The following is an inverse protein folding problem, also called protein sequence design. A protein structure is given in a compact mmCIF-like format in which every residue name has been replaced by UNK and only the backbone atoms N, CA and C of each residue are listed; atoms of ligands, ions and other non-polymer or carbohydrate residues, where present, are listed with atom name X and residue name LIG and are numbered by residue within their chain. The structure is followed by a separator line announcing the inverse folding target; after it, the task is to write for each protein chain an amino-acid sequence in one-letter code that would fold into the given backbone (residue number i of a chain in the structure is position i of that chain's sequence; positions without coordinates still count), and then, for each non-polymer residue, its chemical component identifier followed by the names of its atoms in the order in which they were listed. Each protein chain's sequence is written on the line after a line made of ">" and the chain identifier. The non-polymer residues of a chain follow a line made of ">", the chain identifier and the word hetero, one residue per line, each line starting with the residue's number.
data_IF_156619237923
#
_entry.id   IF_156619237923
#
_cell.length_a   1.000
_cell.length_b   1.000
_cell.length_c   1.000
_cell.angle_alpha   90.00
_cell.angle_beta   90.00
_cell.angle_gamma   90.00
#
_symmetry.space_group_name_H-M   'P 1'
#
loop_
_entity.id
_entity.type
_entity.pdbx_description
1 polymer ?
#
# COMPACT_ATOMS: atom_id res chain seq x y z
N UNK A 1 -24.21 45.38 -2.64
CA UNK A 1 -24.24 44.17 -1.33
C UNK A 1 -24.84 42.83 -1.70
N UNK A 2 -23.84 42.04 -1.99
CA UNK A 2 -24.39 40.49 -1.64
C UNK A 2 -22.78 39.90 -1.88
N UNK A 3 -22.55 38.86 -1.44
CA UNK A 3 -21.07 38.62 -0.66
C UNK A 3 -20.36 37.68 -1.66
N UNK A 4 -19.34 37.46 -1.98
CA UNK A 4 -18.02 36.66 -2.16
C UNK A 4 -18.69 35.41 -2.00
N UNK A 5 -18.17 34.41 -2.02
CA UNK A 5 -18.46 32.83 -1.93
C UNK A 5 -17.18 32.61 -1.63
N UNK A 6 -16.25 32.44 -1.15
CA UNK A 6 -14.66 32.01 -0.83
C UNK A 6 -14.82 31.22 0.01
N UNK A 7 -14.54 30.10 -1.78
CA UNK A 7 -14.72 28.30 -1.77
C UNK A 7 -13.17 28.08 -1.61
N UNK A 8 -12.56 27.87 -0.17
CA UNK A 8 -11.84 26.96 0.57
C UNK A 8 -11.53 25.90 0.69
N UNK A 9 -10.21 25.47 0.10
CA UNK A 9 -10.00 24.21 -0.19
C UNK A 9 -9.71 22.82 0.69
N UNK A 10 -10.29 21.98 0.26
CA UNK A 10 -10.94 20.80 1.15
C UNK A 10 -9.95 20.42 2.22
N UNK A 11 -8.36 20.65 2.02
CA UNK A 11 -7.35 20.32 3.20
C UNK A 11 -6.72 21.28 3.96
N UNK A 12 -7.85 22.35 3.83
CA UNK A 12 -6.87 23.47 5.64
C UNK A 12 -8.51 22.99 6.32
N UNK A 13 -9.39 21.82 6.12
CA UNK A 13 -10.22 21.76 7.30
C UNK A 13 -9.35 20.18 8.14
N UNK A 14 -8.17 19.67 7.64
CA UNK A 14 -8.15 18.54 8.41
C UNK A 14 -6.50 19.28 9.60
N UNK A 15 -5.87 20.33 9.18
CA UNK A 15 -5.00 21.00 9.88
C UNK A 15 -5.99 21.83 10.83
N UNK A 16 -7.01 22.58 10.49
CA UNK A 16 -7.66 23.62 11.43
C UNK A 16 -8.59 23.35 12.10
N UNK A 17 -8.90 22.38 12.17
CA UNK A 17 -9.55 21.03 12.90
C UNK A 17 -9.15 20.87 14.06
N UNK A 18 -7.70 20.50 14.19
CA UNK A 18 -7.00 20.40 15.46
C UNK A 18 -6.71 21.54 16.30
N UNK A 19 -6.62 22.30 15.80
CA UNK A 19 -6.56 23.96 16.57
C UNK A 19 -7.73 24.87 17.46
N UNK A 20 -8.83 24.51 17.09
CA UNK A 20 -9.60 25.08 17.58
C UNK A 20 -10.59 24.30 18.47
N UNK A 21 -10.10 22.74 19.03
CA UNK A 21 -10.69 22.47 20.22
C UNK A 21 -10.14 22.81 21.55
N UNK A 22 -10.09 24.33 21.84
CA UNK A 22 -9.66 24.53 23.51
C UNK A 22 -11.00 25.64 23.68
N UNK A 23 -11.92 24.84 24.28
CA UNK A 23 -12.50 25.72 25.36
C UNK A 23 -13.15 24.89 26.00
N UNK A 24 -13.31 24.93 27.96
CA UNK A 24 -13.69 23.38 28.51
C UNK A 24 -15.04 24.19 29.15
N UNK A 25 -15.58 23.47 30.05
CA UNK A 25 -15.35 22.38 30.86
C UNK A 25 -16.17 21.41 31.27
N UNK A 26 -15.48 20.39 32.13
CA UNK A 26 -16.15 19.36 32.99
C UNK A 26 -17.16 18.53 32.82
N UNK A 27 -16.73 16.93 32.56
CA UNK A 27 -17.65 15.93 33.40
C UNK A 27 -16.85 14.73 33.65
N UNK A 28 -16.84 14.46 35.10
CA UNK A 28 -16.10 13.51 35.23
C UNK A 28 -16.37 12.01 34.70
N UNK A 29 -15.57 11.42 34.53
CA UNK A 29 -15.68 9.74 33.78
C UNK A 29 -13.88 9.15 34.66
N UNK A 30 -14.16 8.50 35.81
CA UNK A 30 -12.86 7.68 35.73
C UNK A 30 -12.27 6.74 34.74
N UNK A 31 -11.91 7.33 33.39
CA UNK A 31 -11.00 6.16 32.95
C UNK A 31 -9.34 6.75 32.89
N UNK A 32 -8.66 5.91 32.99
CA UNK A 32 -7.19 6.08 33.19
C UNK A 32 -6.52 7.01 31.96
N UNK A 33 -5.78 8.16 32.76
CA UNK A 33 -5.50 9.10 31.69
C UNK A 33 -4.46 9.29 31.59
N UNK A 34 -4.06 8.31 30.32
CA UNK A 34 -2.92 8.70 29.34
C UNK A 34 -2.30 9.98 29.62
N UNK A 35 -1.22 9.94 29.67
CA UNK A 35 -0.12 11.50 29.72
C UNK A 35 -0.68 12.31 28.33
N UNK A 36 -0.33 13.41 28.23
CA UNK A 36 -0.89 14.01 27.39
C UNK A 36 -0.34 14.25 26.41
N UNK A 37 1.44 14.07 26.47
CA UNK A 37 1.58 13.42 25.20
C UNK A 37 1.53 12.75 24.31
N UNK A 38 1.31 11.51 25.02
CA UNK A 38 1.21 9.86 24.37
C UNK A 38 -0.11 10.42 23.21
N UNK A 39 -1.11 11.04 23.95
CA UNK A 39 -2.10 11.09 23.41
C UNK A 39 -2.19 11.97 22.17
N UNK A 40 -1.11 12.95 21.88
CA UNK A 40 -1.21 14.40 20.92
C UNK A 40 -0.39 13.23 19.64
N UNK A 41 0.84 12.59 20.33
CA UNK A 41 1.20 11.69 19.23
C UNK A 41 0.15 10.66 18.34
N UNK A 42 -0.63 9.70 18.95
CA UNK A 42 -1.81 8.91 18.36
C UNK A 42 -2.56 9.77 17.37
N UNK A 43 -3.26 10.68 17.78
CA UNK A 43 -3.72 11.71 16.74
C UNK A 43 -3.45 11.90 15.49
N UNK A 44 -1.86 12.21 15.35
CA UNK A 44 -1.03 12.59 14.15
C UNK A 44 -0.96 11.70 13.51
N UNK A 45 -0.88 10.24 13.87
CA UNK A 45 -0.14 9.15 12.97
C UNK A 45 -1.59 8.54 12.17
N UNK A 46 -1.47 8.14 10.76
CA UNK A 46 -2.49 7.60 10.03
C UNK A 46 -1.71 6.58 9.49
N UNK A 47 -2.61 5.76 8.99
CA UNK A 47 -2.01 4.60 8.33
C UNK A 47 -1.44 4.71 6.96
N UNK A 48 -0.91 5.95 6.42
CA UNK A 48 0.03 6.27 5.79
C UNK A 48 1.71 5.84 5.57
N UNK A 49 1.83 6.22 6.98
CA UNK A 49 2.94 5.95 7.40
C UNK A 49 3.42 4.95 7.15
N UNK A 50 2.82 3.61 6.73
CA UNK A 50 2.88 2.25 6.27
C UNK A 50 3.99 2.06 5.06
N UNK A 51 4.01 2.93 4.05
CA UNK A 51 4.36 3.59 2.67
C UNK A 51 6.05 3.55 3.33
N UNK A 52 6.25 3.99 4.92
CA UNK A 52 7.99 3.90 4.89
C UNK A 52 8.49 2.25 4.77
N UNK A 53 7.62 1.53 5.69
CA UNK A 53 8.18 -0.07 5.99
C UNK A 53 7.86 -0.76 4.80
N UNK A 54 6.76 -0.21 3.94
CA UNK A 54 6.60 -0.83 2.82
C UNK A 54 7.62 -0.94 1.54
N UNK A 55 8.45 0.70 1.54
CA UNK A 55 9.37 0.75 1.11
C UNK A 55 10.58 0.43 1.03
N UNK A 56 10.81 -0.03 2.54
CA UNK A 56 11.98 -0.85 3.05
C UNK A 56 11.89 -2.31 2.83
N UNK A 57 10.55 -2.75 2.91
CA UNK A 57 10.41 -4.16 2.29
C UNK A 57 10.47 -4.68 1.07
N UNK A 58 10.06 -3.69 0.29
CA UNK A 58 10.62 -3.66 -1.18
C UNK A 58 11.52 -3.60 -1.49
N UNK A 59 13.15 -2.91 -0.59
CA UNK A 59 13.99 -2.61 -1.09
C UNK A 59 14.75 -4.24 -0.30
N UNK A 60 14.30 -4.78 0.71
CA UNK A 60 14.90 -6.14 1.62
C UNK A 60 14.44 -7.20 0.25
N UNK A 61 13.12 -6.92 -0.47
CA UNK A 61 12.95 -7.84 -1.36
C UNK A 61 14.13 -7.80 -2.91
N UNK A 62 13.80 -6.80 -3.22
CA UNK A 62 14.70 -6.66 -4.44
C UNK A 62 16.31 -7.36 -4.17
N UNK A 63 16.83 -6.85 -3.21
CA UNK A 63 18.11 -7.59 -2.69
C UNK A 63 17.93 -8.99 -2.83
N UNK A 64 17.00 -9.43 -2.21
CA UNK A 64 16.97 -10.79 -2.28
C UNK A 64 16.72 -11.07 -3.60
N UNK A 65 15.89 -10.80 -4.71
CA UNK A 65 16.08 -11.03 -5.91
C UNK A 65 17.32 -10.93 -6.63
N UNK A 66 17.89 -10.43 -6.07
CA UNK A 66 19.27 -9.78 -7.26
C UNK A 66 20.34 -10.62 -6.73
N UNK A 67 20.32 -11.58 -5.65
CA UNK A 67 21.52 -12.43 -4.97
C UNK A 67 20.82 -13.72 -4.48
N UNK A 68 19.92 -14.33 -5.30
CA UNK A 68 19.41 -15.79 -5.82
C UNK A 68 19.69 -16.06 -6.95
N UNK A 69 20.54 -17.24 -7.13
CA UNK A 69 21.23 -17.57 -8.42
C UNK A 69 19.76 -17.76 -9.32
N UNK A 70 19.05 -16.88 -10.15
CA UNK A 70 17.63 -17.03 -10.89
C UNK A 70 17.96 -16.62 -12.37
N UNK A 71 19.57 -17.97 -12.40
CA UNK A 71 19.96 -18.36 -14.04
C UNK A 71 20.24 -16.88 -14.38
N UNK A 72 20.90 -16.03 -14.06
CA UNK A 72 21.05 -14.92 -14.48
C UNK A 72 22.60 -14.94 -15.05
N UNK A 73 23.00 -14.10 -15.91
CA UNK A 73 24.64 -14.39 -16.27
C UNK A 73 25.70 -14.02 -15.03
N UNK A 74 26.30 -14.63 -14.80
CA UNK A 74 27.38 -14.82 -14.12
C UNK A 74 28.23 -13.31 -13.92
N UNK A 75 28.25 -12.57 -14.53
CA UNK A 75 29.07 -11.52 -14.62
C UNK A 75 28.03 -10.28 -13.87
N UNK A 76 26.53 -10.02 -14.08
CA UNK A 76 25.86 -9.39 -13.36
C UNK A 76 26.00 -9.67 -11.58
N UNK A 77 25.67 -11.48 -11.55
CA UNK A 77 25.99 -11.66 -10.14
C UNK A 77 26.73 -11.70 -9.46
N UNK A 78 28.13 -11.47 -9.76
CA UNK A 78 29.55 -11.35 -9.50
C UNK A 78 29.59 -9.62 -9.03
N UNK A 79 28.90 -8.73 -9.47
CA UNK A 79 29.31 -7.35 -8.66
C UNK A 79 27.92 -7.58 -7.86
N UNK A 80 27.12 -8.38 -8.00
CA UNK A 80 25.55 -8.08 -6.40
C UNK A 80 25.91 -9.21 -5.73
N UNK A 81 27.10 -9.94 -5.62
CA UNK A 81 27.47 -11.37 -4.90
C UNK A 81 28.34 -11.25 -4.28
N UNK A 82 29.27 -10.02 -4.07
CA UNK A 82 29.77 -8.99 -2.97
C UNK A 82 29.65 -8.33 -2.11
N UNK A 83 27.88 -8.28 -2.12
CA UNK A 83 27.26 -7.44 -1.10
C UNK A 83 27.17 -8.86 -0.03
N UNK A 84 27.70 -8.66 1.17
CA UNK A 84 27.82 -9.65 2.31
C UNK A 84 26.11 -9.99 2.68
N UNK A 85 25.59 -11.32 2.92
CA UNK A 85 24.58 -11.66 3.58
C UNK A 85 23.61 -11.09 4.26
N UNK A 86 24.80 -10.36 5.36
CA UNK A 86 24.37 -9.54 6.54
C UNK A 86 23.95 -8.18 5.76
N UNK A 87 24.02 -7.55 4.96
CA UNK A 87 23.60 -6.52 4.51
C UNK A 87 22.29 -6.72 4.07
N UNK A 88 21.64 -7.59 3.91
CA UNK A 88 20.36 -8.14 3.25
C UNK A 88 19.89 -8.64 4.43
N UNK A 89 20.15 -9.06 5.51
CA UNK A 89 19.67 -9.19 6.72
C UNK A 89 19.38 -8.30 7.70
N UNK A 90 20.49 -7.21 7.54
CA UNK A 90 20.84 -5.93 8.20
C UNK A 90 19.18 -5.00 7.91
N UNK A 91 19.19 -4.89 6.34
CA UNK A 91 18.28 -4.20 5.54
C UNK A 91 16.81 -4.75 5.58
N UNK A 92 16.88 -6.29 6.08
CA UNK A 92 14.97 -7.08 6.55
C UNK A 92 14.88 -6.88 7.85
N UNK A 93 15.91 -7.10 8.86
CA UNK A 93 15.45 -6.65 9.99
C UNK A 93 15.46 -5.33 10.73
N UNK A 94 16.27 -4.22 9.74
CA UNK A 94 15.21 -2.67 9.85
C UNK A 94 13.64 -2.90 9.58
N UNK A 95 13.31 -3.49 8.11
CA UNK A 95 11.97 -3.63 7.85
C UNK A 95 11.53 -3.46 8.75
N UNK A 96 11.90 -4.93 9.22
CA UNK A 96 10.37 -5.58 10.38
C UNK A 96 10.64 -4.80 11.51
N UNK A 97 11.60 -4.25 12.05
CA UNK A 97 11.28 -3.58 13.31
C UNK A 97 10.89 -2.24 12.91
N UNK A 98 10.68 -1.51 11.64
CA UNK A 98 9.87 0.11 11.23
C UNK A 98 8.99 -0.94 11.53
N UNK A 99 8.44 -1.92 10.85
CA UNK A 99 7.17 -2.57 10.41
C UNK A 99 6.39 -2.80 11.99
N UNK A 100 6.96 -3.21 12.19
CA UNK A 100 6.44 -3.88 14.05
C UNK A 100 6.28 -2.87 14.80
N UNK A 101 7.33 -1.90 15.21
CA UNK A 101 7.12 -0.27 15.77
C UNK A 101 5.81 0.21 15.46
N UNK A 102 5.88 0.60 13.80
CA UNK A 102 4.65 1.35 13.33
C UNK A 102 3.08 0.44 13.52
N UNK A 103 3.49 -1.20 13.41
CA UNK A 103 2.23 -1.71 14.15
C UNK A 103 1.29 -1.55 15.57
N UNK A 104 2.63 -1.80 16.32
CA UNK A 104 2.21 -1.47 17.52
C UNK A 104 1.65 0.09 17.91
N UNK A 105 2.08 0.95 17.05
CA UNK A 105 1.78 2.31 17.38
C UNK A 105 0.30 2.26 16.85
N UNK A 106 -0.05 1.52 15.86
CA UNK A 106 -1.12 1.93 15.00
C UNK A 106 -2.28 0.78 15.96
N UNK A 107 -1.89 -0.52 16.77
CA UNK A 107 -2.73 -0.85 17.43
C UNK A 107 -3.20 -0.15 18.84
N UNK A 108 -2.24 0.72 19.16
CA UNK A 108 -2.64 1.37 20.36
C UNK A 108 -3.31 2.13 20.22
N UNK A 109 -3.65 2.96 18.61
CA UNK A 109 -4.55 4.32 18.25
C UNK A 109 -5.89 2.95 18.18
N UNK A 110 -5.86 2.15 17.23
CA UNK A 110 -7.24 1.37 17.30
C UNK A 110 -7.60 1.05 18.55
N UNK A 111 -7.10 0.89 20.12
CA UNK A 111 -7.64 0.93 21.03
C UNK A 111 -7.60 1.87 22.07
N UNK A 112 -6.96 3.05 21.75
CA UNK A 112 -7.44 4.24 22.75
C UNK A 112 -8.39 5.50 22.08
N UNK A 113 -8.25 5.45 20.74
CA UNK A 113 -8.61 6.32 19.60
C UNK A 113 -9.26 5.61 18.38
N UNK A 114 -10.20 4.80 19.01
CA UNK A 114 -10.93 4.00 17.53
C UNK A 114 -12.04 4.63 16.35
N UNK A 115 -12.67 5.88 17.31
CA UNK A 115 -13.30 6.56 16.61
C UNK A 115 -12.95 7.67 15.61
N UNK A 116 -11.37 8.09 15.57
CA UNK A 116 -10.55 8.29 14.74
C UNK A 116 -10.18 7.23 13.20
N UNK A 117 -10.02 5.76 13.97
CA UNK A 117 -9.62 5.02 12.87
C UNK A 117 -10.93 4.49 12.09
N UNK A 118 -11.89 4.83 12.64
CA UNK A 118 -13.15 4.37 12.10
C UNK A 118 -13.85 5.26 11.27
N UNK A 119 -13.34 6.67 11.08
CA UNK A 119 -13.28 8.03 10.71
C UNK A 119 -12.50 7.68 9.19
N UNK A 120 -11.09 7.60 9.68
CA UNK A 120 -10.37 7.02 8.30
C UNK A 120 -10.82 6.12 7.25
N UNK A 121 -11.28 4.84 8.47
CA UNK A 121 -11.92 3.78 7.33
C UNK A 121 -12.83 4.25 6.97
N UNK A 122 -14.03 5.19 6.84
CA UNK A 122 -14.97 5.65 5.94
C UNK A 122 -14.59 6.97 5.28
N UNK A 123 -13.35 7.56 5.28
CA UNK A 123 -12.72 8.19 4.30
C UNK A 123 -12.59 7.67 3.17
N UNK A 124 -12.98 8.43 2.16
CA UNK A 124 -12.63 7.82 0.44
C UNK A 124 -11.73 7.97 0.49
N UNK A 125 -10.58 8.32 0.54
CA UNK A 125 -8.93 8.94 0.38
C UNK A 125 -8.55 7.66 1.54
N UNK A 126 -8.58 7.99 2.55
CA UNK A 126 -8.10 7.56 4.00
C UNK A 126 -7.89 6.00 3.71
N UNK A 127 -9.04 5.15 3.42
CA UNK A 127 -9.32 4.12 3.27
C UNK A 127 -8.25 3.48 2.53
N UNK A 128 -7.80 4.08 1.60
CA UNK A 128 -6.97 3.53 0.65
C UNK A 128 -5.17 3.09 1.07
N UNK A 129 -5.13 3.90 2.45
CA UNK A 129 -4.00 4.00 2.86
C UNK A 129 -3.79 2.41 4.02
N UNK A 130 -5.17 2.14 4.11
CA UNK A 130 -5.23 1.05 5.59
C UNK A 130 -5.08 -0.38 4.35
N UNK A 131 -4.79 -0.74 2.98
CA UNK A 131 -3.97 -2.16 2.48
C UNK A 131 -2.70 -1.69 3.13
N UNK A 132 -1.78 -0.68 2.87
CA UNK A 132 -0.37 -0.44 3.26
C UNK A 132 0.39 -1.28 4.35
N UNK A 133 -0.22 -1.23 5.49
CA UNK A 133 0.14 -2.30 6.56
C UNK A 133 -0.19 -3.82 5.76
N UNK A 134 -1.02 -4.08 5.69
CA UNK A 134 -0.67 -6.02 4.93
C UNK A 134 0.21 -6.13 3.80
N UNK A 135 -0.11 -5.08 2.80
CA UNK A 135 1.17 -5.36 1.49
C UNK A 135 2.75 -4.98 2.30
N UNK A 136 2.50 -4.56 3.04
CA UNK A 136 4.18 -4.27 3.83
C UNK A 136 4.59 -5.77 4.69
N UNK A 137 3.83 -6.27 5.18
CA UNK A 137 3.49 -7.90 6.05
C UNK A 137 3.65 -8.56 4.67
N UNK A 138 3.04 -8.63 4.15
CA UNK A 138 3.31 -9.21 2.83
C UNK A 138 4.93 -9.42 1.98
N UNK A 139 5.27 -8.43 1.83
CA UNK A 139 6.47 -7.81 1.47
C UNK A 139 7.55 -8.11 2.13
N UNK A 140 7.85 -8.02 3.64
CA UNK A 140 8.39 -8.56 4.38
C UNK A 140 8.91 -10.58 4.29
N UNK A 141 7.28 -10.85 4.51
CA UNK A 141 7.19 -12.06 4.16
C UNK A 141 8.40 -12.37 2.95
N UNK A 142 7.79 -12.41 1.79
CA UNK A 142 8.53 -12.45 0.54
C UNK A 142 9.97 -12.08 0.48
N UNK A 143 10.44 -11.31 1.39
CA UNK A 143 11.94 -10.77 1.22
C UNK A 143 12.25 -11.79 3.15
N UNK A 144 11.69 -12.14 3.51
CA UNK A 144 12.42 -13.59 4.96
C UNK A 144 12.87 -14.20 4.64
N UNK A 145 14.51 -14.43 5.34
CA UNK A 145 15.81 -15.26 5.32
C UNK A 145 14.95 -16.66 4.96
N UNK A 146 15.72 -17.70 4.68
CA UNK A 146 15.34 -18.74 4.46
C UNK A 146 15.33 -19.60 5.21
N UNK A 147 15.93 -19.35 6.31
CA UNK A 147 15.71 -20.14 7.83
C UNK A 147 13.90 -20.14 7.71
N UNK A 148 13.64 -18.69 7.95
CA UNK A 148 11.79 -18.39 8.16
C UNK A 148 11.03 -19.04 7.07
N UNK A 149 11.55 -19.51 5.83
CA UNK A 149 10.93 -19.81 4.50
C UNK A 149 10.80 -21.58 4.61
N UNK A 150 11.70 -22.32 5.63
CA UNK A 150 11.61 -23.84 5.75
C UNK A 150 10.57 -23.98 6.27
N UNK A 151 10.06 -23.31 7.63
CA UNK A 151 8.82 -23.85 7.76
C UNK A 151 7.22 -23.38 7.47
N UNK A 152 7.30 -24.29 5.94
CA UNK A 152 6.09 -23.90 4.97
C UNK A 152 4.86 -23.88 5.86
N UNK A 153 4.43 -24.17 6.84
CA UNK A 153 3.19 -24.20 7.62
C UNK A 153 2.81 -22.72 8.15
N UNK A 154 3.83 -22.27 8.89
CA UNK A 154 3.96 -21.38 9.23
C UNK A 154 3.50 -20.07 8.47
N UNK A 155 4.58 -20.26 6.88
CA UNK A 155 4.33 -19.43 6.11
C UNK A 155 3.04 -19.17 5.85
N UNK A 156 2.76 -20.23 5.50
CA UNK A 156 1.18 -20.58 4.56
C UNK A 156 0.11 -19.58 5.50
N UNK A 157 0.07 -19.85 6.91
CA UNK A 157 -0.52 -19.21 8.10
C UNK A 157 -0.51 -17.82 7.73
N UNK A 158 0.68 -17.30 8.01
CA UNK A 158 1.09 -15.98 7.99
C UNK A 158 0.57 -15.21 6.44
N UNK A 159 0.62 -15.85 5.23
CA UNK A 159 -0.16 -15.37 3.79
C UNK A 159 -1.47 -14.68 4.01
N UNK A 160 -2.33 -15.96 4.18
CA UNK A 160 -3.50 -16.20 4.50
C UNK A 160 -3.81 -15.30 5.78
N UNK A 161 -3.52 -14.78 6.58
CA UNK A 161 -3.49 -13.62 7.39
C UNK A 161 -3.48 -12.22 7.12
N UNK A 162 -2.78 -12.51 5.97
CA UNK A 162 -2.57 -10.86 5.34
C UNK A 162 -3.16 -10.67 4.06
N UNK A 163 -3.13 -11.88 3.05
CA UNK A 163 -4.06 -11.50 2.09
C UNK A 163 -5.71 -11.44 2.66
N UNK A 164 -6.20 -12.08 3.58
CA UNK A 164 -7.80 -12.03 4.13
C UNK A 164 -8.02 -10.59 3.87
N UNK A 165 -7.68 -9.64 5.52
CA UNK A 165 -7.55 -8.18 4.97
C UNK A 165 -7.76 -7.48 3.84
N UNK A 166 -7.01 -7.81 2.93
CA UNK A 166 -6.79 -7.23 1.57
C UNK A 166 -7.43 -7.40 1.07
N UNK A 167 -8.33 -8.75 0.77
CA UNK A 167 -9.84 -9.48 -0.07
C UNK A 167 -10.86 -8.35 0.76
N UNK A 168 -10.95 -8.41 2.06
CA UNK A 168 -12.16 -7.14 2.62
C UNK A 168 -11.77 -5.96 2.27
N UNK A 169 -11.10 -5.67 1.62
CA UNK A 169 -10.92 -4.44 2.01
C UNK A 169 -11.06 -3.78 0.41
N UNK A 170 -11.01 -4.56 -0.39
CA UNK A 170 -10.99 -4.67 -1.75
C UNK A 170 -12.84 -4.75 -1.69
N UNK A 171 -13.46 -6.33 -1.25
CA UNK A 171 -14.82 -6.17 -1.26
C UNK A 171 -15.64 -4.80 -0.90
N UNK A 172 -15.04 -4.69 0.41
CA UNK A 172 -15.75 -2.94 0.90
C UNK A 172 -15.60 -1.92 -0.12
N UNK A 173 -14.37 -1.57 -1.07
CA UNK A 173 -14.29 -0.48 -2.00
C UNK A 173 -14.67 -0.54 -3.22
N UNK A 174 -15.34 -1.88 -3.63
CA UNK A 174 -15.53 -1.95 -4.67
C UNK A 174 -16.88 -2.67 -5.11
N UNK A 175 -17.23 -2.72 -3.55
CA UNK A 175 -19.04 -2.71 -3.05
C UNK A 175 -19.33 -1.42 -3.50
N UNK A 176 -18.56 -0.63 -2.62
CA UNK A 176 -18.70 0.93 -2.50
C UNK A 176 -18.63 1.85 -3.38
N UNK A 177 -17.77 1.28 -4.56
CA UNK A 177 -17.66 2.30 -5.88
C UNK A 177 -19.03 1.40 -6.56
N UNK A 178 -19.43 0.30 -6.91
CA UNK A 178 -20.94 -0.27 -7.50
C UNK A 178 -22.04 0.03 -6.98
N UNK A 179 -22.28 0.56 -5.38
CA UNK A 179 -23.78 0.50 -4.89
C UNK A 179 -23.46 1.95 -4.52
N UNK A 180 -22.74 2.87 -4.88
CA UNK A 180 -23.01 4.93 -4.55
C UNK A 180 -23.33 4.78 -6.49
N UNK A 181 -24.67 6.17 -6.41
CA UNK A 181 -24.86 6.53 -6.99
C UNK A 181 -23.81 7.81 -7.84
N UNK A 182 -23.78 8.18 -9.28
CA UNK A 182 -23.89 8.69 -10.24
C UNK A 182 -23.16 10.16 -10.00
N UNK A 183 -21.51 10.15 -9.20
CA UNK A 183 -20.81 11.59 -9.50
C UNK A 183 -19.54 10.72 -8.95
N UNK A 184 -19.42 9.96 -8.11
CA UNK A 184 -18.07 9.36 -7.27
C UNK A 184 -17.16 8.68 -8.01
N UNK A 185 -16.86 7.94 -8.96
CA UNK A 185 -15.53 7.57 -9.85
C UNK A 185 -14.55 9.02 -10.28
N UNK A 186 -15.33 9.91 -10.59
CA UNK A 186 -14.44 11.35 -10.87
C UNK A 186 -13.54 11.97 -9.85
N UNK A 187 -14.68 11.95 -8.78
CA UNK A 187 -14.27 12.29 -7.44
C UNK A 187 -13.68 11.39 -6.34
N UNK A 188 -13.48 9.78 -6.46
CA UNK A 188 -12.75 9.12 -5.73
C UNK A 188 -12.01 8.64 -6.60
N UNK A 189 -11.71 8.07 -7.35
CA UNK A 189 -10.61 8.04 -7.86
C UNK A 189 -9.37 8.94 -8.14
N UNK A 190 -8.81 8.38 -6.93
CA UNK A 190 -7.32 9.46 -6.47
C UNK A 190 -6.23 8.33 -6.40
N UNK A 191 -5.50 8.80 -7.53
CA UNK A 191 -3.63 8.38 -7.36
C UNK A 191 -3.72 7.40 -6.04
N UNK A 192 -3.85 7.14 -5.07
CA UNK A 192 -3.81 6.15 -3.64
C UNK A 192 -4.68 5.66 -4.00
N UNK A 193 -5.33 5.14 -5.00
CA UNK A 193 -6.47 3.88 -4.98
C UNK A 193 -5.72 3.00 -5.69
N UNK A 194 -4.30 3.17 -6.45
CA UNK A 194 -2.91 2.33 -6.97
C UNK A 194 -3.00 1.29 -5.61
N UNK A 195 -2.81 1.84 -4.67
CA UNK A 195 -2.13 1.38 -3.29
C UNK A 195 -3.40 -0.06 -3.64
N UNK A 196 -4.61 -0.42 -3.78
CA UNK A 196 -5.10 -1.36 -3.76
C UNK A 196 -4.85 -2.18 -4.73
N UNK A 197 -4.46 -1.35 -6.06
CA UNK A 197 -4.12 -2.35 -7.10
C UNK A 197 -2.88 -3.07 -6.99
N UNK A 198 -1.82 -2.60 -6.16
CA UNK A 198 -0.48 -2.68 -5.51
C UNK A 198 -0.90 -3.62 -4.62
N UNK A 199 -1.83 -4.08 -3.91
CA UNK A 199 -2.09 -5.11 -2.90
C UNK A 199 -2.53 -6.25 -3.75
N UNK A 200 -3.54 -6.09 -4.29
CA UNK A 200 -3.99 -7.44 -5.18
C UNK A 200 -2.44 -8.18 -5.95
N UNK A 201 -1.63 -7.46 -6.51
CA UNK A 201 -0.97 -7.95 -7.00
C UNK A 201 0.63 -8.91 -6.36
N UNK A 202 0.70 -7.86 -5.31
CA UNK A 202 1.96 -8.61 -4.38
C UNK A 202 0.66 -9.66 -3.97
N UNK A 203 -0.19 -9.50 -3.12
CA UNK A 203 -1.29 -11.01 -3.02
C UNK A 203 -0.98 -11.82 -4.30
N UNK A 204 -1.06 -11.53 -5.29
CA UNK A 204 -1.06 -12.59 -6.58
C UNK A 204 0.49 -13.38 -6.38
N UNK A 205 1.09 -11.93 -6.17
CA UNK A 205 2.51 -13.20 -6.28
C UNK A 205 2.84 -13.86 -5.09
N UNK A 206 2.14 -13.60 -4.31
CA UNK A 206 2.29 -14.18 -2.55
C UNK A 206 1.79 -15.46 -3.13
N UNK A 207 0.73 -15.50 -3.25
CA UNK A 207 0.00 -16.82 -3.45
C UNK A 207 0.79 -17.86 -4.63
N UNK A 208 0.74 -17.33 -5.71
CA UNK A 208 1.64 -18.06 -6.81
C UNK A 208 2.82 -18.77 -6.32
N UNK A 209 3.56 -18.05 -5.71
CA UNK A 209 4.95 -18.52 -4.77
C UNK A 209 4.63 -19.96 -3.36
N UNK A 210 3.23 -20.06 -3.02
CA UNK A 210 2.80 -20.72 -2.42
C UNK A 210 2.36 -22.13 -3.38
N UNK A 211 2.56 -21.80 -4.70
CA UNK A 211 1.56 -23.21 -5.50
C UNK A 211 -0.23 -22.75 -5.77
N UNK A 212 -0.83 -21.79 -5.19
CA UNK A 212 -1.94 -21.68 -5.49
C UNK A 212 -2.37 -20.77 -6.35
N UNK A 213 -2.29 -21.39 -7.37
CA UNK A 213 -2.02 -20.69 -9.18
C UNK A 213 -3.51 -20.18 -9.57
N UNK A 214 -4.69 -20.57 -9.55
CA UNK A 214 -6.17 -20.09 -8.99
C UNK A 214 -6.28 -19.08 -8.54
N UNK A 215 -6.04 -18.67 -7.04
CA UNK A 215 -6.11 -17.87 -6.41
C UNK A 215 -4.91 -16.85 -6.79
N UNK A 216 -4.12 -16.62 -7.07
CA UNK A 216 -3.41 -16.33 -7.79
C UNK A 216 -3.72 -15.22 -9.15
N UNK A 217 -4.06 -15.99 -9.97
CA UNK A 217 -4.93 -15.54 -11.18
C UNK A 217 -5.88 -14.78 -10.57
N UNK A 218 -7.24 -15.08 -9.89
CA UNK A 218 -8.08 -14.71 -9.25
C UNK A 218 -7.57 -12.90 -9.10
N UNK A 219 -6.31 -13.01 -8.31
CA UNK A 219 -5.79 -11.48 -7.82
C UNK A 219 -5.44 -11.00 -8.64
N UNK A 220 -4.68 -11.50 -9.25
CA UNK A 220 -4.10 -10.97 -10.42
C UNK A 220 -4.92 -10.17 -11.64
N UNK A 221 -5.64 -10.60 -12.09
CA UNK A 221 -7.24 -10.75 -12.69
C UNK A 221 -8.16 -9.38 -11.83
N UNK A 222 -7.90 -9.15 -10.97
CA UNK A 222 -8.52 -8.25 -10.14
C UNK A 222 -8.14 -6.88 -10.18
N UNK A 223 -6.15 -6.84 -9.61
CA UNK A 223 -5.73 -6.21 -9.79
C UNK A 223 -5.79 -5.38 -11.06
N UNK A 224 -5.14 -5.97 -12.26
CA UNK A 224 -4.83 -5.47 -13.31
C UNK A 224 -6.32 -4.93 -14.10
N UNK A 225 -7.29 -5.90 -14.04
CA UNK A 225 -8.71 -4.78 -14.08
C UNK A 225 -9.00 -3.32 -13.90
N UNK A 226 -8.46 -3.45 -12.40
CA UNK A 226 -9.05 -2.43 -11.41
C UNK A 226 -7.84 -1.35 -11.93
N UNK A 227 -6.67 -1.68 -12.22
CA UNK A 227 -5.65 -0.92 -12.82
C UNK A 227 -6.29 -0.01 -14.10
N UNK A 228 -6.59 -0.71 -14.76
CA UNK A 228 -6.72 -0.29 -16.38
C UNK A 228 -7.98 0.73 -16.11
N UNK A 229 -9.36 0.71 -14.90
CA UNK A 229 -10.17 1.43 -14.51
C UNK A 229 -9.47 2.57 -14.12
N UNK A 230 -9.17 2.59 -13.30
CA UNK A 230 -8.10 3.67 -12.32
C UNK A 230 -6.80 4.22 -13.59
N UNK A 231 -6.20 4.10 -14.66
CA UNK A 231 -5.29 4.06 -15.36
C UNK A 231 -6.20 5.18 -16.42
N UNK A 232 -7.22 4.78 -17.16
CA UNK A 232 -8.08 5.89 -17.70
C UNK A 232 -8.59 6.80 -16.88
N UNK A 233 -9.39 6.39 -16.10
CA UNK A 233 -9.99 7.66 -15.14
C UNK A 233 -8.96 8.68 -14.44
N UNK A 234 -7.99 8.43 -14.12
CA UNK A 234 -6.74 9.51 -13.38
C UNK A 234 -6.47 10.09 -15.03
N UNK A 235 -5.42 9.32 -15.85
CA UNK A 235 -5.53 10.32 -17.21
C UNK A 235 -6.32 10.81 -17.47
N UNK A 236 -7.98 11.15 -18.14
CA UNK A 236 -8.64 11.79 -18.44
C UNK A 236 -8.71 12.79 -17.40
N UNK A 237 -8.50 12.47 -15.87
CA UNK A 237 -8.65 14.04 -15.05
C UNK A 237 -7.23 14.93 -15.17
N UNK A 238 -6.28 14.10 -15.34
CA UNK A 238 -4.69 15.13 -15.80
C UNK A 238 -5.27 15.63 -16.60
N UNK A 239 -6.20 15.57 -17.88
CA UNK A 239 -5.93 16.45 -18.87
C UNK A 239 -7.34 17.37 -18.71
N UNK A 240 -7.52 17.74 -17.71
CA UNK A 240 -9.07 18.21 -17.85
C UNK A 240 -9.17 19.08 -16.62
N UNK A 241 -9.77 20.08 -16.36
CA UNK A 241 -10.24 21.42 -15.46
C UNK A 241 -9.73 21.23 -13.98
N UNK A 242 -10.47 19.69 -13.91
CA UNK A 242 -10.17 19.13 -12.42
C UNK A 242 -8.89 18.62 -11.96
N UNK A 243 -7.51 19.55 -12.53
CA UNK A 243 -6.23 19.47 -11.89
C UNK A 243 -6.29 18.58 -10.52
N UNK A 244 -5.66 17.57 -10.62
CA UNK A 244 -5.32 16.92 -8.97
C UNK A 244 -4.11 17.96 -8.30
N UNK A 245 -4.69 17.90 -6.56
CA UNK A 245 -3.86 18.39 -5.92
C UNK A 245 -2.72 18.48 -5.73
N UNK A 246 -1.71 19.69 -6.43
CA UNK A 246 -0.12 19.57 -6.12
C UNK A 246 0.34 18.62 -4.83
N UNK A 247 -0.16 18.27 -4.04
CA UNK A 247 0.60 18.16 -3.35
C UNK A 247 0.73 16.21 -3.30
N UNK A 248 -0.46 15.83 -4.22
CA UNK A 248 -0.48 14.24 -4.42
C UNK A 248 0.20 14.11 -5.57
N UNK A 249 0.94 15.14 -6.29
CA UNK A 249 1.57 14.94 -7.51
C UNK A 249 2.73 13.25 -7.38
N UNK A 250 3.52 13.39 -5.81
CA UNK A 250 4.29 12.19 -5.93
C UNK A 250 3.62 10.73 -6.04
N UNK A 251 2.53 10.57 -5.68
CA UNK A 251 1.49 9.47 -6.07
C UNK A 251 1.34 8.84 -7.22
N UNK A 252 1.82 9.93 -8.56
CA UNK A 252 2.04 9.67 -10.05
C UNK A 252 2.73 8.66 -10.28
N UNK A 253 3.99 8.48 -9.21
CA UNK A 253 4.95 7.36 -9.42
C UNK A 253 4.13 5.80 -9.34
N UNK A 254 3.29 5.73 -8.81
CA UNK A 254 2.02 4.64 -8.43
C UNK A 254 1.65 3.77 -9.64
N UNK A 255 2.00 4.72 -11.05
CA UNK A 255 1.21 3.68 -12.27
C UNK A 255 2.43 3.18 -13.12
N UNK A 256 3.39 3.39 -12.94
CA UNK A 256 4.37 2.75 -13.55
C UNK A 256 4.46 1.51 -12.09
N UNK A 257 4.83 1.58 -10.76
CA UNK A 257 4.86 0.50 -10.08
C UNK A 257 3.99 -0.54 -10.30
N UNK A 258 2.76 -0.56 -10.17
CA UNK A 258 1.25 -0.79 -10.76
C UNK A 258 1.71 -2.35 -11.87
N UNK A 259 1.94 -1.93 -13.36
CA UNK A 259 2.62 -2.65 -14.09
C UNK A 259 3.88 -3.34 -14.00
N UNK A 260 4.66 -2.68 -13.53
CA UNK A 260 5.70 -3.27 -12.81
C UNK A 260 5.31 -4.66 -12.23
N UNK A 261 4.90 -4.50 -10.75
CA UNK A 261 4.05 -5.60 -10.10
C UNK A 261 3.28 -6.61 -10.47
N UNK A 262 2.98 -6.13 -11.71
CA UNK A 262 2.03 -7.27 -12.74
C UNK A 262 2.79 -8.26 -13.13
N UNK A 263 3.92 -7.35 -13.69
CA UNK A 263 4.83 -8.27 -14.36
C UNK A 263 5.60 -9.47 -13.51
N UNK A 264 5.65 -8.76 -12.41
CA UNK A 264 6.61 -10.12 -11.23
C UNK A 264 5.69 -11.01 -10.91
N UNK A 265 4.16 -10.59 -10.65
CA UNK A 265 3.30 -11.12 -10.07
C UNK A 265 3.15 -12.44 -11.47
N UNK A 266 2.53 -11.87 -12.58
CA UNK A 266 2.93 -12.90 -13.69
C UNK A 266 3.91 -13.77 -14.02
N UNK A 267 5.08 -13.57 -14.00
CA UNK A 267 6.05 -14.01 -13.91
C UNK A 267 6.25 -15.14 -12.67
N UNK A 268 5.36 -15.13 -11.81
CA UNK A 268 4.98 -16.31 -10.69
C UNK A 268 4.01 -17.18 -11.00
N UNK A 269 3.13 -17.06 -11.15
CA UNK A 269 2.19 -17.65 -11.69
C UNK A 269 2.10 -18.60 -12.88
N UNK A 270 3.19 -18.24 -13.95
CA UNK A 270 3.58 -18.82 -14.95
C UNK A 270 4.77 -19.42 -14.88
N UNK A 271 5.80 -18.81 -13.90
CA UNK A 271 6.82 -19.89 -13.44
C UNK A 271 7.82 -19.18 -14.97
N UNK A 272 7.74 -18.52 -15.70
CA UNK A 272 8.54 -18.15 -17.05
C UNK A 272 8.47 -16.53 -17.55
N UNK A 273 9.20 -15.66 -17.58
CA UNK A 273 8.76 -14.36 -18.10
C UNK A 273 8.47 -14.62 -19.93
N UNK A 274 7.40 -14.72 -19.88
CA UNK A 274 6.72 -14.87 -21.20
C UNK A 274 6.06 -13.50 -21.94
N UNK A 275 5.25 -13.28 -22.67
CA UNK A 275 5.51 -12.09 -23.65
C UNK A 275 4.20 -11.25 -22.45
N UNK A 276 3.40 -11.37 -21.68
CA UNK A 276 2.45 -10.92 -21.21
C UNK A 276 3.68 -10.16 -19.93
N UNK A 277 4.18 -11.03 -19.25
CA UNK A 277 5.52 -10.21 -18.36
C UNK A 277 5.90 -9.17 -19.07
N UNK A 278 6.59 -9.57 -20.58
CA UNK A 278 7.71 -8.20 -20.92
C UNK A 278 6.57 -7.25 -21.38
N UNK A 279 5.08 -7.47 -21.92
CA UNK A 279 4.67 -6.30 -22.13
C UNK A 279 4.48 -5.53 -20.99
N UNK A 280 3.94 -6.46 -20.07
CA UNK A 280 4.21 -5.22 -18.75
C UNK A 280 5.25 -4.42 -17.85
N UNK A 281 6.59 -4.89 -18.31
CA UNK A 281 7.61 -4.36 -18.10
C UNK A 281 8.00 -3.11 -19.11
N UNK A 282 7.79 -3.69 -20.14
CA UNK A 282 7.91 -2.55 -21.14
C UNK A 282 7.50 -1.69 -21.05
N UNK A 283 5.89 -1.32 -20.51
CA UNK A 283 4.82 -0.65 -20.38
C UNK A 283 5.28 0.47 -19.25
N UNK A 284 5.68 -0.96 -18.04
CA UNK A 284 6.14 -0.11 -16.53
C UNK A 284 7.32 0.98 -17.28
N UNK A 285 8.03 0.36 -17.69
CA UNK A 285 9.62 1.29 -18.07
C UNK A 285 9.10 2.79 -18.98
N UNK A 286 8.64 1.95 -20.38
CA UNK A 286 7.63 3.58 -20.82
C UNK A 286 7.25 4.93 -19.69
N UNK A 287 6.03 4.00 -19.03
CA UNK A 287 5.58 4.99 -17.66
C UNK A 287 6.69 5.93 -16.96
N UNK A 288 7.43 5.08 -16.86
CA UNK A 288 8.39 5.61 -15.64
C UNK A 288 9.97 6.70 -16.23
N UNK A 289 9.83 6.72 -17.82
CA UNK A 289 10.63 7.70 -18.15
C UNK A 289 9.52 8.74 -19.15
N UNK A 290 8.35 8.33 -18.68
CA UNK A 290 7.50 9.76 -19.27
C UNK A 290 6.62 10.77 -18.28
N UNK A 291 7.12 10.11 -16.94
CA UNK A 291 6.45 10.87 -15.12
C UNK A 291 7.61 11.90 -14.93
#
# INVERSE_FOLDING_TARGET
>A
MMEEIECKPPTQLIVEASINSTDHPEKNNSGEALSPSCSNILTKIHAGYFRISLSLGCQALLWKILTQPNGVSRDVLHVFSKLPSTACLLLWCLAALTHISLTLVYALRCYFQFDLVKAEFSHHIGVNYLYAPWISWLALLQSAPILLQNSSLLYMILCWTFIVPLAMLDIKIYGQWFTTEKRFLSVMANPTSLISVIGNLVAARAAAQMGWKESAVCMWSLGMVHYLVLFVTLYQRLSGQNSLPTILRPTFFLFFAAPSMGSLAWNSITGTFDTTSKMLFFFSLFLFVSL
#
